data_IF_805778693642
#
_entry.id   IF_805778693642
#
_cell.length_a   1.000
_cell.length_b   1.000
_cell.length_c   1.000
_cell.angle_alpha   90.00
_cell.angle_beta   90.00
_cell.angle_gamma   90.00
#
_symmetry.space_group_name_H-M   'P 1'
#
loop_
_entity.id
_entity.type
_entity.pdbx_description
1 polymer ?
#
# COMPACT_ATOMS: atom_id res chain seq x y z
N UNK A 1 7.59 21.69 -2.88
CA UNK A 1 8.41 22.59 -1.92
C UNK A 1 7.52 22.98 -0.61
N UNK A 2 6.83 24.28 -0.84
CA UNK A 2 6.01 24.65 -0.01
C UNK A 2 4.62 23.79 0.82
N UNK A 3 4.75 22.32 0.62
CA UNK A 3 3.50 21.86 1.24
C UNK A 3 4.39 20.68 1.74
N UNK A 4 5.55 20.20 1.79
CA UNK A 4 6.55 19.45 2.72
C UNK A 4 6.64 19.92 3.89
N UNK A 5 5.93 21.54 4.29
CA UNK A 5 5.90 22.12 6.16
C UNK A 5 4.61 21.83 6.26
N UNK A 6 3.93 20.68 5.77
CA UNK A 6 2.80 20.63 6.55
C UNK A 6 2.50 20.52 7.66
N UNK A 7 1.74 21.05 8.78
CA UNK A 7 1.26 20.62 10.25
C UNK A 7 1.00 19.02 10.40
N UNK A 8 2.00 17.88 10.92
CA UNK A 8 1.91 16.83 10.90
C UNK A 8 0.22 16.33 12.00
N UNK A 9 -0.58 17.38 12.37
CA UNK A 9 -1.56 17.12 13.05
C UNK A 9 -2.70 17.01 11.74
N UNK A 10 -2.94 17.47 10.26
CA UNK A 10 -3.50 17.67 9.54
C UNK A 10 -3.54 16.33 8.47
N UNK A 11 -4.24 15.59 8.53
CA UNK A 11 -4.31 14.21 7.29
C UNK A 11 -4.57 14.63 6.00
N UNK A 12 -3.91 14.58 4.71
CA UNK A 12 -3.74 14.99 3.81
C UNK A 12 -3.27 16.37 3.59
N UNK A 13 -2.78 17.13 4.47
CA UNK A 13 -2.13 18.39 4.55
C UNK A 13 -1.03 18.40 3.93
N UNK A 14 -0.03 17.07 3.39
CA UNK A 14 0.98 17.02 2.97
C UNK A 14 0.46 16.20 1.63
N UNK A 15 0.28 16.65 -0.03
CA UNK A 15 0.14 16.02 -1.24
C UNK A 15 1.00 14.86 -1.08
N UNK A 16 2.01 14.43 0.09
CA UNK A 16 2.94 13.18 -0.97
C UNK A 16 2.35 12.30 0.33
N UNK A 17 1.75 12.90 1.75
CA UNK A 17 1.20 11.91 2.80
C UNK A 17 -0.04 11.25 2.72
N UNK A 18 -0.20 10.60 1.95
CA UNK A 18 -1.72 9.92 2.12
C UNK A 18 -1.84 8.32 3.48
N UNK A 19 -2.55 8.66 3.96
CA UNK A 19 -3.12 7.73 5.03
C UNK A 19 -3.65 6.53 4.23
N UNK A 20 -3.14 5.36 4.65
CA UNK A 20 -4.15 3.88 3.65
C UNK A 20 -5.36 4.38 4.38
N UNK A 21 -6.66 3.90 3.40
CA UNK A 21 -7.86 3.82 3.79
C UNK A 21 -8.20 2.30 4.66
N UNK A 22 -7.85 1.93 5.24
CA UNK A 22 -7.26 1.17 5.93
C UNK A 22 -7.40 1.65 7.16
N UNK A 23 -6.70 2.40 8.33
CA UNK A 23 -6.40 3.28 9.22
C UNK A 23 -7.06 4.40 9.27
N UNK A 24 -7.82 4.75 10.54
CA UNK A 24 -8.71 5.85 10.72
C UNK A 24 -7.29 6.47 11.73
N UNK A 25 -6.65 7.28 12.14
CA UNK A 25 -5.83 7.96 12.95
C UNK A 25 -6.18 9.13 13.73
N UNK A 26 -6.06 9.00 15.25
CA UNK A 26 -6.27 10.26 16.24
C UNK A 26 -7.52 10.10 16.59
N UNK A 27 -8.06 11.28 17.05
CA UNK A 27 -9.47 11.39 18.04
C UNK A 27 -10.35 11.72 16.86
N UNK A 28 -10.41 12.65 15.84
CA UNK A 28 -11.19 13.54 15.09
C UNK A 28 -11.75 12.38 13.69
N UNK A 29 -10.49 11.75 13.23
CA UNK A 29 -10.98 11.15 11.98
C UNK A 29 -11.80 9.87 12.05
N UNK A 30 -11.50 8.99 13.09
CA UNK A 30 -12.78 7.91 13.10
C UNK A 30 -14.06 8.36 13.28
N UNK A 31 -14.06 9.86 14.03
CA UNK A 31 -15.77 10.30 14.26
C UNK A 31 -16.00 10.78 12.50
N UNK A 32 -15.37 11.59 12.03
CA UNK A 32 -15.66 12.07 10.42
C UNK A 32 -16.01 10.90 9.56
N UNK A 33 -15.18 9.73 10.07
CA UNK A 33 -15.32 8.45 8.96
C UNK A 33 -16.82 7.31 9.47
N UNK A 34 -16.89 7.78 10.22
CA UNK A 34 -18.16 7.05 10.92
C UNK A 34 -19.50 7.96 10.80
N UNK A 35 -19.64 9.66 10.99
CA UNK A 35 -20.45 10.15 10.09
C UNK A 35 -20.86 9.96 8.53
N UNK A 36 -19.55 10.08 7.82
CA UNK A 36 -20.07 9.44 6.69
C UNK A 36 -20.22 8.37 6.02
N UNK A 37 -20.12 7.52 7.24
CA UNK A 37 -20.56 5.77 6.78
C UNK A 37 -19.66 5.32 5.50
N UNK A 38 -18.31 5.44 6.00
CA UNK A 38 -17.51 5.37 4.66
C UNK A 38 -16.68 4.06 5.23
N UNK A 39 -16.63 3.54 6.31
CA UNK A 39 -15.71 2.61 6.67
C UNK A 39 -16.39 0.59 7.05
N UNK A 40 -15.41 0.24 6.01
CA UNK A 40 -15.83 -0.88 5.85
C UNK A 40 -15.29 -2.12 6.92
N UNK A 41 -14.26 -1.35 7.78
CA UNK A 41 -13.69 -2.04 8.85
C UNK A 41 -13.92 -1.64 10.58
N UNK A 42 -14.45 -1.80 11.72
CA UNK A 42 -14.86 -1.81 12.40
C UNK A 42 -13.44 -1.02 13.25
N UNK A 43 -13.57 0.49 13.99
CA UNK A 43 -12.53 1.03 14.56
C UNK A 43 -12.31 0.56 16.48
N UNK A 44 -12.98 -0.07 16.23
CA UNK A 44 -12.72 -0.89 17.96
C UNK A 44 -11.64 -1.91 17.80
N UNK A 45 -12.01 -2.73 16.76
CA UNK A 45 -10.73 -3.78 16.62
C UNK A 45 -9.77 -3.06 15.63
N UNK A 46 -9.36 -2.09 15.70
CA UNK A 46 -8.53 -1.26 14.74
C UNK A 46 -7.00 -2.03 15.25
N UNK A 47 -6.93 -1.71 16.66
CA UNK A 47 -5.64 -2.33 17.13
C UNK A 47 -4.98 -3.96 16.98
N UNK A 48 -6.19 -4.30 16.57
CA UNK A 48 -5.74 -6.14 16.67
C UNK A 48 -5.71 -6.77 15.63
N UNK A 49 -6.08 -5.72 14.21
CA UNK A 49 -5.82 -6.05 12.87
C UNK A 49 -4.39 -4.97 12.49
N UNK A 50 -4.61 -4.17 13.48
CA UNK A 50 -2.83 -3.00 13.12
C UNK A 50 -1.53 -4.08 12.88
N UNK A 51 -1.21 -4.61 13.70
CA UNK A 51 -0.54 -5.71 14.10
C UNK A 51 -0.36 -6.65 13.17
N UNK A 52 -1.98 -7.24 12.68
CA UNK A 52 -1.88 -8.01 11.59
C UNK A 52 -1.03 -7.88 10.03
N UNK A 53 -2.15 -6.83 9.98
CA UNK A 53 -2.45 -5.82 8.72
C UNK A 53 -1.03 -4.98 8.17
N UNK A 54 -0.90 -4.32 9.04
CA UNK A 54 0.26 -3.03 9.14
C UNK A 54 1.47 -3.64 8.64
N UNK A 55 2.33 -4.36 9.54
CA UNK A 55 3.78 -4.44 8.87
C UNK A 55 3.83 -5.67 7.88
N UNK A 56 2.81 -6.79 7.78
CA UNK A 56 3.03 -7.48 7.06
C UNK A 56 1.99 -7.38 5.76
N UNK A 57 0.70 -6.72 5.78
CA UNK A 57 0.51 -6.78 4.40
C UNK A 57 0.13 -5.27 3.80
N UNK A 58 0.87 -4.16 4.79
CA UNK A 58 0.56 -2.71 4.49
C UNK A 58 2.01 -2.94 3.15
N UNK A 59 3.14 -3.10 3.75
CA UNK A 59 4.09 -3.28 3.20
C UNK A 59 4.49 -4.13 1.71
N UNK A 60 4.30 -5.61 1.78
CA UNK A 60 4.02 -6.01 0.53
C UNK A 60 3.02 -6.13 -0.61
N UNK A 61 1.86 -5.41 0.23
CA UNK A 61 0.35 -5.59 -0.97
C UNK A 61 0.02 -4.15 -1.47
N UNK A 62 -0.22 -3.40 -0.07
CA UNK A 62 -0.80 -1.95 -0.51
C UNK A 62 0.24 -1.31 -1.01
N UNK A 63 1.21 -1.29 -0.76
CA UNK A 63 1.99 -0.22 -1.45
C UNK A 63 2.53 -0.80 -3.14
N UNK A 64 2.47 -2.19 -3.47
CA UNK A 64 2.11 -2.73 -4.80
C UNK A 64 0.92 -2.12 -5.58
N UNK A 65 0.04 -2.25 -4.93
CA UNK A 65 -1.22 -1.98 -5.39
C UNK A 65 -1.55 -0.22 -5.67
N UNK A 66 -0.95 0.29 -4.91
CA UNK A 66 -0.72 2.10 -4.64
C UNK A 66 0.43 2.32 -6.05
N UNK A 67 1.03 1.93 -6.34
CA UNK A 67 2.30 2.05 -6.88
C UNK A 67 1.53 1.98 -8.09
N UNK A 68 0.81 0.55 -8.63
CA UNK A 68 -0.01 0.32 -10.10
C UNK A 68 -0.52 1.22 -10.12
N UNK A 69 -1.48 1.42 -9.26
CA UNK A 69 -2.59 2.54 -8.91
C UNK A 69 -2.38 3.89 -9.60
N UNK A 70 -0.66 4.46 -9.54
CA UNK A 70 -0.57 5.85 -9.63
C UNK A 70 0.43 5.86 -10.85
N UNK A 71 1.44 4.79 -11.16
CA UNK A 71 1.39 4.71 -12.80
C UNK A 71 0.98 4.81 -13.24
N UNK A 72 -0.49 3.74 -13.54
CA UNK A 72 -1.58 3.96 -14.54
C UNK A 72 -2.28 5.34 -14.51
N UNK A 73 -2.38 5.69 -13.47
CA UNK A 73 -3.37 7.23 -13.27
C UNK A 73 -2.04 8.50 -14.04
N UNK A 74 -1.01 8.46 -13.78
CA UNK A 74 0.45 9.38 -14.54
C UNK A 74 0.36 8.98 -15.77
N UNK A 75 -0.19 7.95 -16.17
CA UNK A 75 0.55 7.10 -17.68
C UNK A 75 1.81 7.26 -17.69
N UNK A 76 3.01 6.51 -16.24
CA UNK A 76 4.17 6.25 -16.97
C UNK A 76 4.76 5.13 -17.16
N UNK A 77 4.28 4.91 -18.22
CA UNK A 77 4.90 3.99 -19.35
C UNK A 77 5.77 3.13 -19.23
N UNK A 78 7.11 3.69 -18.98
CA UNK A 78 7.91 3.65 -18.44
C UNK A 78 8.59 2.56 -17.19
N UNK A 79 8.10 3.35 -16.19
CA UNK A 79 8.31 2.66 -14.86
C UNK A 79 6.58 1.49 -15.11
N UNK A 80 5.60 1.60 -15.98
CA UNK A 80 5.07 0.01 -15.74
C UNK A 80 5.68 -0.72 -16.67
N UNK A 81 6.60 -0.30 -17.42
CA UNK A 81 7.37 -1.54 -18.62
C UNK A 81 8.41 -2.04 -17.98
N UNK A 82 9.16 -1.19 -17.26
CA UNK A 82 10.34 -1.72 -16.08
C UNK A 82 9.70 -2.52 -15.32
N UNK A 83 8.21 -2.65 -14.15
CA UNK A 83 8.16 -3.55 -13.47
C UNK A 83 7.65 -4.50 -14.74
N UNK A 84 6.94 -4.48 -15.29
CA UNK A 84 6.43 -6.21 -16.54
C UNK A 84 7.56 -7.07 -16.60
N UNK A 85 8.49 -6.11 -16.89
CA UNK A 85 10.37 -6.81 -17.17
C UNK A 85 10.42 -7.75 -16.03
N UNK A 86 10.53 -6.68 -15.13
CA UNK A 86 11.21 -7.05 -13.74
C UNK A 86 10.57 -8.45 -13.30
N UNK A 87 8.98 -8.28 -13.16
CA UNK A 87 8.57 -9.77 -12.90
C UNK A 87 8.54 -10.70 -13.57
N UNK A 88 8.58 -10.67 -15.15
CA UNK A 88 8.42 -11.53 -16.51
C UNK A 88 10.18 -11.99 -15.81
N UNK A 89 11.20 -11.36 -15.79
CA UNK A 89 12.49 -11.89 -15.49
C UNK A 89 12.54 -12.49 -14.44
N UNK A 90 12.05 -12.48 -13.37
CA UNK A 90 11.82 -12.68 -12.20
C UNK A 90 11.28 -14.40 -11.82
N UNK A 91 10.25 -14.65 -12.90
CA UNK A 91 9.54 -15.95 -13.18
C UNK A 91 9.97 -16.52 -14.17
N UNK A 92 10.63 -16.28 -15.14
CA UNK A 92 11.67 -16.76 -15.78
C UNK A 92 12.38 -17.24 -15.16
N UNK A 93 13.08 -16.90 -14.23
CA UNK A 93 14.40 -17.32 -13.81
C UNK A 93 13.95 -18.14 -12.77
N UNK A 94 13.15 -17.73 -11.76
CA UNK A 94 13.10 -18.89 -10.59
C UNK A 94 11.98 -19.95 -10.72
N UNK A 95 10.98 -19.39 -11.77
CA UNK A 95 9.94 -20.33 -12.08
C UNK A 95 9.99 -21.76 -12.06
N UNK A 96 11.49 -22.10 -13.10
CA UNK A 96 12.22 -23.49 -13.21
C UNK A 96 12.21 -24.57 -12.07
N UNK A 97 12.95 -23.49 -11.03
CA UNK A 97 13.31 -24.13 -10.00
C UNK A 97 12.46 -24.36 -9.08
N UNK A 98 11.78 -23.25 -8.60
CA UNK A 98 10.90 -23.37 -7.30
C UNK A 98 9.28 -23.12 -8.05
N UNK A 99 8.97 -23.42 -8.95
CA UNK A 99 7.45 -23.27 -9.80
C UNK A 99 7.13 -22.11 -9.79
N UNK A 100 5.96 -21.72 -9.78
CA UNK A 100 5.16 -20.61 -9.85
C UNK A 100 4.82 -19.81 -8.25
N UNK A 101 4.12 -20.91 -7.62
CA UNK A 101 4.31 -20.76 -6.25
C UNK A 101 5.59 -20.34 -5.84
N UNK A 102 6.36 -21.10 -5.43
CA UNK A 102 7.37 -21.09 -4.64
C UNK A 102 7.96 -19.30 -5.43
N UNK A 103 8.36 -19.55 -6.79
CA UNK A 103 8.59 -17.90 -7.42
C UNK A 103 8.06 -16.80 -6.33
N UNK A 104 6.46 -16.87 -6.41
CA UNK A 104 5.69 -16.05 -5.91
C UNK A 104 6.12 -15.72 -4.23
N UNK A 105 6.75 -17.04 -3.47
CA UNK A 105 6.88 -16.98 -2.19
C UNK A 105 7.96 -16.26 -1.95
N UNK A 106 9.39 -16.43 -2.67
CA UNK A 106 10.30 -15.89 -3.00
C UNK A 106 10.15 -14.65 -2.56
N UNK A 107 9.34 -13.98 -3.78
CA UNK A 107 9.32 -12.53 -4.04
C UNK A 107 8.45 -11.92 -2.84
N UNK A 108 7.70 -12.60 -1.92
CA UNK A 108 7.00 -12.08 -0.94
C UNK A 108 7.74 -11.74 0.26
N UNK A 109 8.27 -13.39 0.35
CA UNK A 109 9.17 -13.13 1.37
C UNK A 109 10.87 -12.88 1.60
N UNK A 110 11.55 -13.08 0.67
CA UNK A 110 12.92 -12.32 0.48
C UNK A 110 12.98 -11.26 0.63
N UNK A 111 11.93 -10.61 0.81
CA UNK A 111 12.10 -9.14 0.62
C UNK A 111 13.14 -8.39 1.94
#
# INVERSE_FOLDING_TARGET
HHQHHAKPNVVAKDPDITVPYLYVLGDKMPVEWAQKRKGFMPYNWQHGYFWALGPAILLPVYFHVENIYFVIKRRDVVDLLCSVLFFVRLFAVFSPFLGGWGTFALYMFAR
#
